data_IF_345308251629
#
_entry.id   IF_345308251629
#
_cell.length_a   1.000
_cell.length_b   1.000
_cell.length_c   1.000
_cell.angle_alpha   90.00
_cell.angle_beta   90.00
_cell.angle_gamma   90.00
#
_symmetry.space_group_name_H-M   'P 1'
#
loop_
_entity.id
_entity.type
_entity.pdbx_description
1 polymer ?
#
# COMPACT_ATOMS: atom_id res chain seq x y z
N UNK A 1 -5.07 5.81 17.44
CA UNK A 1 -5.74 4.45 17.44
C UNK A 1 -4.62 3.83 16.67
N UNK A 2 -3.89 3.04 17.00
CA UNK A 2 -2.59 2.69 16.35
C UNK A 2 -3.12 1.03 15.60
N UNK A 3 -3.63 1.19 14.50
CA UNK A 3 -4.67 -0.16 13.65
C UNK A 3 -3.97 -1.30 13.02
N UNK A 4 -2.05 -0.83 13.00
CA UNK A 4 -1.30 -2.14 12.62
C UNK A 4 -0.07 -2.41 13.01
N UNK A 5 0.56 -1.77 13.95
CA UNK A 5 1.93 -1.66 14.58
C UNK A 5 2.17 -2.87 15.53
N UNK A 6 1.78 -4.25 14.91
CA UNK A 6 2.63 -5.38 15.47
C UNK A 6 1.80 -6.51 14.80
N UNK A 7 1.40 -6.58 13.62
CA UNK A 7 0.75 -7.70 12.57
C UNK A 7 1.39 -8.88 12.14
N UNK A 8 2.74 -8.44 12.17
CA UNK A 8 4.04 -9.25 10.92
C UNK A 8 5.74 -9.46 11.97
N UNK A 9 5.88 -10.60 11.88
CA UNK A 9 6.94 -10.95 12.45
C UNK A 9 7.69 -11.68 11.14
N UNK A 10 8.09 -10.93 10.76
CA UNK A 10 9.39 -11.15 9.27
C UNK A 10 10.76 -12.13 10.13
N UNK A 11 10.77 -13.11 9.00
CA UNK A 11 12.07 -14.19 9.61
C UNK A 11 13.49 -13.64 8.88
N UNK A 12 13.22 -13.27 7.64
CA UNK A 12 14.17 -12.99 6.95
C UNK A 12 14.20 -11.62 6.81
N UNK A 13 15.33 -10.59 6.57
CA UNK A 13 15.04 -9.05 5.84
C UNK A 13 13.96 -9.36 4.43
N UNK A 14 14.22 -10.25 3.53
CA UNK A 14 13.60 -10.36 1.90
C UNK A 14 11.99 -10.69 2.15
N UNK A 15 12.39 -11.27 3.25
CA UNK A 15 10.48 -11.06 3.54
C UNK A 15 9.91 -9.79 4.26
N UNK A 16 10.53 -9.20 4.62
CA UNK A 16 9.80 -7.98 5.24
C UNK A 16 10.16 -6.77 3.93
N UNK A 17 11.29 -6.84 2.66
CA UNK A 17 10.95 -5.94 1.43
C UNK A 17 9.85 -6.83 0.78
N UNK A 18 9.76 -8.24 0.45
CA UNK A 18 8.63 -8.64 -0.38
C UNK A 18 7.46 -7.43 0.03
N UNK A 19 7.20 -8.02 1.62
CA UNK A 19 6.05 -7.59 2.30
C UNK A 19 5.77 -5.99 2.02
N UNK A 20 6.58 -5.39 2.24
CA UNK A 20 6.59 -3.19 1.95
C UNK A 20 6.68 -3.31 0.31
N UNK A 21 7.06 -3.71 -0.59
CA UNK A 21 7.16 -3.51 -1.63
C UNK A 21 5.45 -4.24 -2.19
N UNK A 22 4.94 -5.40 -2.11
CA UNK A 22 3.23 -5.58 -2.61
C UNK A 22 2.71 -4.69 -1.91
N UNK A 23 2.84 -4.20 -0.44
CA UNK A 23 2.12 -3.31 0.03
C UNK A 23 1.92 -1.78 -0.66
N UNK A 24 3.30 -1.97 -1.06
CA UNK A 24 3.36 0.14 -1.40
C UNK A 24 2.94 -0.19 -2.96
N UNK A 25 3.57 -1.29 -3.84
CA UNK A 25 3.39 -0.75 -4.99
C UNK A 25 1.93 -1.90 -5.81
N UNK A 26 1.40 -2.53 -4.83
CA UNK A 26 -0.04 -3.71 -5.42
C UNK A 26 -0.79 -2.77 -4.88
N UNK A 27 -1.04 -2.90 -3.46
CA UNK A 27 -2.28 -2.70 -2.05
C UNK A 27 -2.48 -1.15 -2.35
N UNK A 28 -1.23 -0.36 -1.82
CA UNK A 28 -1.52 1.64 -1.71
C UNK A 28 -2.09 2.55 -3.11
N UNK A 29 -1.40 1.80 -4.14
CA UNK A 29 -0.81 2.11 -5.55
C UNK A 29 -2.07 1.74 -6.28
N UNK A 30 -2.87 0.36 -6.38
CA UNK A 30 -3.88 0.03 -7.20
C UNK A 30 -5.15 -0.28 -6.68
N UNK A 31 -5.32 -0.73 -5.24
CA UNK A 31 -6.10 -1.23 -4.91
C UNK A 31 -6.71 0.00 -3.79
N UNK A 32 -5.48 0.82 -2.99
CA UNK A 32 -7.08 1.50 -2.46
C UNK A 32 -7.45 3.18 -2.41
N UNK A 33 -8.54 3.02 -2.78
CA UNK A 33 -9.11 4.88 -3.22
C UNK A 33 -8.26 5.40 -1.81
N UNK A 34 -8.02 7.00 -2.28
CA UNK A 34 -8.06 7.84 -1.53
C UNK A 34 -9.69 8.99 -1.81
N UNK A 35 -9.51 9.45 -0.52
CA UNK A 35 -10.62 10.44 -0.87
C UNK A 35 -10.35 12.00 -1.32
N UNK A 36 -8.95 11.94 -0.97
CA UNK A 36 -8.11 12.99 -1.51
C UNK A 36 -7.84 13.19 -3.29
N UNK A 37 -8.42 11.75 -3.65
CA UNK A 37 -7.77 11.94 -4.95
C UNK A 37 -9.30 11.49 -5.55
N UNK A 38 -10.36 12.07 -5.08
CA UNK A 38 -12.09 12.02 -5.70
C UNK A 38 -11.83 10.08 -5.07
N UNK A 39 -12.28 9.88 -4.68
CA UNK A 39 -12.07 8.03 -4.09
C UNK A 39 -11.38 7.63 -5.40
N UNK A 40 -10.55 7.83 -5.99
CA UNK A 40 -9.46 6.86 -6.76
C UNK A 40 -8.43 6.42 -6.45
N UNK A 41 -7.84 5.25 -7.08
CA UNK A 41 -6.46 4.99 -6.81
C UNK A 41 -5.55 5.87 -7.34
N UNK A 42 -4.23 5.95 -6.31
CA UNK A 42 -3.13 6.68 -6.86
C UNK A 42 -2.20 6.54 -8.37
N UNK A 43 -2.80 4.83 -9.08
CA UNK A 43 -2.46 5.01 -10.36
C UNK A 43 -3.46 5.69 -11.23
N UNK A 44 -4.77 5.25 -10.89
CA UNK A 44 -5.91 5.79 -11.45
C UNK A 44 -5.46 7.07 -11.14
N UNK A 45 -5.29 8.07 -10.49
CA UNK A 45 -5.06 9.63 -10.30
C UNK A 45 -3.91 9.87 -11.68
N UNK A 46 -3.16 9.07 -11.28
CA UNK A 46 -2.00 9.22 -12.40
C UNK A 46 -2.32 9.19 -14.30
N UNK A 47 -3.09 8.61 -14.41
CA UNK A 47 -3.71 7.96 -15.66
C UNK A 47 -4.51 8.73 -16.13
N UNK A 48 -5.06 9.49 -15.13
CA UNK A 48 -6.26 10.33 -15.16
C UNK A 48 -6.12 12.06 -15.78
N UNK A 49 -5.06 12.06 -15.65
CA UNK A 49 -4.28 13.64 -15.74
C UNK A 49 -4.04 13.53 -17.04
#
# INVERSE_FOLDING_TARGET
KNECTNLYEFKTEEELYQAVEEFSYVHYNHVRPHSSNGYRTPYQARIAG
#
